data_IF_382239602073
#
_entry.id   IF_382239602073
#
_cell.length_a   1.000
_cell.length_b   1.000
_cell.length_c   1.000
_cell.angle_alpha   90.00
_cell.angle_beta   90.00
_cell.angle_gamma   90.00
#
_symmetry.space_group_name_H-M   'P 1'
#
loop_
_entity.id
_entity.type
_entity.pdbx_description
1 polymer ?
#
# COMPACT_ATOMS: atom_id res chain seq x y z
N UNK A 1 -9.64 -5.79 44.67
CA UNK A 1 -11.22 -5.65 43.64
C UNK A 1 -10.20 -5.38 42.23
N UNK A 2 -9.94 -6.55 41.93
CA UNK A 2 -8.85 -6.51 40.46
C UNK A 2 -10.56 -6.87 39.30
N UNK A 3 -10.61 -6.19 38.00
CA UNK A 3 -11.85 -6.06 37.48
C UNK A 3 -10.85 -6.33 35.76
N UNK A 4 -11.28 -8.13 36.20
CA UNK A 4 -10.68 -9.02 34.62
C UNK A 4 -11.72 -8.38 33.75
N UNK A 5 -10.74 -8.02 32.72
CA UNK A 5 -11.17 -7.79 31.12
C UNK A 5 -11.53 -8.89 30.48
N UNK A 6 -12.94 -9.70 30.33
CA UNK A 6 -13.23 -10.25 29.49
C UNK A 6 -12.78 -9.64 27.94
N UNK A 7 -12.47 -10.42 27.13
CA UNK A 7 -12.65 -10.02 25.41
C UNK A 7 -13.23 -11.53 25.48
N UNK A 8 -14.20 -11.34 24.87
CA UNK A 8 -15.18 -11.61 24.17
C UNK A 8 -14.51 -11.76 22.36
N UNK A 9 -14.08 -12.82 22.04
CA UNK A 9 -13.53 -13.27 20.72
C UNK A 9 -15.09 -13.88 19.79
N UNK A 10 -15.40 -12.60 19.32
CA UNK A 10 -16.31 -13.19 18.20
C UNK A 10 -15.62 -14.30 17.07
N UNK A 11 -15.52 -15.14 17.31
CA UNK A 11 -15.16 -16.46 16.89
C UNK A 11 -16.66 -16.44 15.39
N UNK A 12 -15.84 -15.58 14.23
CA UNK A 12 -16.13 -16.20 12.68
C UNK A 12 -16.54 -17.98 12.30
N UNK A 13 -17.86 -18.69 13.10
CA UNK A 13 -18.07 -19.80 12.72
C UNK A 13 -18.82 -19.42 11.18
N UNK A 14 -17.92 -19.60 10.00
CA UNK A 14 -18.37 -19.83 9.10
C UNK A 14 -18.93 -21.44 9.04
N UNK A 15 -20.52 -21.36 9.31
CA UNK A 15 -21.39 -22.66 9.00
C UNK A 15 -21.51 -22.99 7.36
N UNK A 16 -20.38 -23.37 7.04
CA UNK A 16 -19.90 -24.00 5.70
C UNK A 16 -21.68 -24.90 5.01
N UNK A 17 -22.30 -25.16 5.55
CA UNK A 17 -23.35 -25.86 5.31
C UNK A 17 -24.89 -24.59 4.61
N UNK A 18 -24.47 -23.38 5.02
CA UNK A 18 -25.83 -22.26 4.83
C UNK A 18 -25.78 -22.70 2.79
N UNK A 19 -26.85 -23.15 3.02
CA UNK A 19 -27.64 -23.36 1.37
C UNK A 19 -27.80 -21.99 0.35
N UNK A 20 -27.83 -20.94 0.97
CA UNK A 20 -27.90 -19.22 0.19
C UNK A 20 -26.38 -19.32 -0.13
N UNK A 21 -25.51 -19.10 0.11
CA UNK A 21 -24.07 -18.90 0.05
C UNK A 21 -24.07 -19.64 -1.38
N UNK A 22 -24.24 -20.74 -1.78
CA UNK A 22 -24.08 -21.70 -2.86
C UNK A 22 -24.93 -21.07 -4.11
N UNK A 23 -26.08 -20.44 -3.67
CA UNK A 23 -27.41 -20.41 -4.55
C UNK A 23 -27.05 -18.76 -5.40
N UNK A 24 -25.93 -17.77 -5.07
CA UNK A 24 -25.73 -16.33 -5.58
C UNK A 24 -24.64 -16.71 -6.74
N UNK A 25 -24.14 -17.91 -6.53
CA UNK A 25 -22.65 -18.13 -7.22
C UNK A 25 -22.57 -18.72 -8.89
N UNK A 26 -24.12 -18.71 -9.63
CA UNK A 26 -24.10 -19.26 -10.37
C UNK A 26 -24.58 -18.11 -11.92
N UNK A 27 -23.96 -17.40 -12.17
CA UNK A 27 -24.30 -17.03 -13.49
C UNK A 27 -22.25 -16.34 -13.91
N UNK A 28 -22.30 -17.31 -15.58
CA UNK A 28 -20.93 -16.71 -16.12
C UNK A 28 -19.34 -16.61 -16.27
N UNK A 29 -19.14 -17.39 -15.09
CA UNK A 29 -17.32 -17.32 -15.40
C UNK A 29 -17.13 -18.62 -14.75
N UNK A 30 -16.24 -19.53 -15.59
CA UNK A 30 -16.18 -21.19 -15.28
C UNK A 30 -14.72 -20.54 -14.14
N UNK A 31 -15.20 -20.75 -12.66
CA UNK A 31 -14.14 -21.30 -11.82
C UNK A 31 -13.90 -21.96 -11.34
N UNK A 32 -12.75 -22.54 -10.91
CA UNK A 32 -11.80 -23.90 -10.70
C UNK A 32 -12.91 -25.05 -10.50
N UNK A 33 -12.32 -25.75 -12.14
CA UNK A 33 -12.87 -27.33 -11.41
C UNK A 33 -12.79 -28.10 -10.83
N UNK A 34 -14.30 -28.68 -10.03
CA UNK A 34 -14.29 -28.97 -8.72
C UNK A 34 -13.08 -29.89 -8.19
N UNK A 35 -12.47 -30.69 -9.31
CA UNK A 35 -11.31 -31.37 -8.17
C UNK A 35 -10.16 -31.02 -8.56
N UNK A 36 -9.95 -29.59 -8.56
CA UNK A 36 -8.18 -28.89 -8.80
C UNK A 36 -8.86 -27.91 -6.94
N UNK A 37 -9.72 -27.56 -7.05
CA UNK A 37 -10.39 -26.72 -5.18
C UNK A 37 -10.10 -28.21 -4.36
N UNK A 38 -10.72 -29.26 -4.96
CA UNK A 38 -10.57 -30.59 -3.53
C UNK A 38 -8.96 -30.56 -3.28
N UNK A 39 -8.08 -30.74 -4.48
CA UNK A 39 -6.90 -30.94 -4.36
C UNK A 39 -5.95 -29.70 -3.88
N UNK A 40 -6.86 -28.87 -4.05
CA UNK A 40 -5.79 -27.69 -2.88
C UNK A 40 -6.81 -27.85 -1.67
N UNK A 41 -7.39 -27.57 -1.05
CA UNK A 41 -8.29 -27.96 0.39
C UNK A 41 -7.56 -29.43 1.11
N UNK A 42 -7.05 -30.65 0.45
CA UNK A 42 -6.72 -31.34 0.24
C UNK A 42 -4.86 -31.51 1.03
N UNK A 43 -4.21 -30.69 0.03
CA UNK A 43 -2.66 -30.20 0.52
C UNK A 43 -2.88 -29.64 1.34
N UNK A 44 -3.52 -28.53 1.60
CA UNK A 44 -3.55 -27.29 2.70
C UNK A 44 -4.15 -28.03 4.29
N UNK A 45 -4.48 -29.12 4.23
CA UNK A 45 -4.83 -29.93 5.01
C UNK A 45 -4.30 -30.95 5.88
N UNK A 46 -3.31 -31.57 4.57
CA UNK A 46 -2.46 -32.41 4.76
C UNK A 46 -1.06 -31.12 5.81
N UNK A 47 -0.97 -30.60 4.55
CA UNK A 47 0.60 -29.22 5.19
C UNK A 47 -0.13 -29.04 6.65
N UNK A 48 -1.42 -28.80 7.39
CA UNK A 48 -1.87 -28.40 8.44
C UNK A 48 -2.13 -29.63 9.52
N UNK A 49 -1.87 -30.50 9.40
CA UNK A 49 -1.90 -32.05 9.80
C UNK A 49 -0.54 -32.32 10.12
N UNK A 50 -0.16 -31.99 10.99
CA UNK A 50 1.36 -32.80 11.43
C UNK A 50 0.79 -33.81 12.75
N UNK A 51 1.17 -34.95 12.57
CA UNK A 51 0.84 -36.31 13.01
C UNK A 51 0.60 -36.14 14.57
N UNK A 52 -0.27 -36.97 15.44
CA UNK A 52 -0.65 -36.49 17.13
C UNK A 52 0.20 -36.71 18.00
N UNK A 53 1.80 -36.41 17.93
CA UNK A 53 2.66 -36.54 18.59
C UNK A 53 3.34 -35.36 19.05
N UNK A 54 2.95 -34.33 19.05
CA UNK A 54 3.55 -32.82 19.53
C UNK A 54 2.33 -31.80 19.74
N UNK A 55 1.44 -32.09 20.61
CA UNK A 55 0.66 -31.82 21.27
C UNK A 55 0.46 -31.39 22.61
N UNK A 56 1.68 -30.99 23.00
CA UNK A 56 1.91 -29.86 24.95
C UNK A 56 2.69 -28.92 24.14
N UNK A 57 2.49 -27.70 23.49
CA UNK A 57 2.45 -26.06 23.76
C UNK A 57 1.77 -25.45 22.70
N UNK A 58 0.91 -25.10 22.22
CA UNK A 58 0.23 -24.51 21.79
C UNK A 58 0.74 -22.96 21.42
N UNK A 59 1.90 -22.90 20.30
CA UNK A 59 2.07 -21.58 19.28
C UNK A 59 2.50 -22.59 18.25
N UNK A 60 1.75 -22.46 17.19
CA UNK A 60 1.77 -22.68 15.68
C UNK A 60 2.69 -21.71 14.99
N UNK A 61 4.20 -21.27 15.56
CA UNK A 61 4.46 -20.79 14.75
C UNK A 61 5.42 -21.22 13.37
N UNK A 62 3.80 -21.03 12.23
CA UNK A 62 4.69 -21.03 10.82
C UNK A 62 5.92 -20.37 10.77
N UNK A 63 6.99 -20.74 10.02
CA UNK A 63 7.96 -20.11 9.82
C UNK A 63 7.25 -19.66 8.20
N UNK A 64 7.20 -18.72 8.24
CA UNK A 64 6.40 -18.03 7.09
C UNK A 64 7.46 -17.67 5.61
N UNK A 65 8.52 -17.53 5.96
CA UNK A 65 9.77 -17.85 4.80
C UNK A 65 10.04 -19.24 4.20
N UNK A 66 9.80 -20.04 4.82
CA UNK A 66 10.00 -21.63 4.55
C UNK A 66 8.57 -21.86 3.75
N UNK A 67 7.63 -21.85 4.09
CA UNK A 67 6.21 -22.02 3.46
C UNK A 67 6.57 -20.82 2.49
N UNK A 68 6.14 -19.75 2.48
CA UNK A 68 6.69 -19.18 1.08
C UNK A 68 7.05 -19.76 -0.11
N UNK A 69 8.22 -20.24 0.03
CA UNK A 69 9.56 -20.94 -0.63
C UNK A 69 8.90 -22.35 -0.67
N UNK A 70 8.29 -22.97 0.15
CA UNK A 70 7.59 -24.01 -0.48
C UNK A 70 6.41 -24.17 -1.12
N UNK A 71 5.88 -23.04 -1.16
CA UNK A 71 4.45 -22.92 -1.77
C UNK A 71 5.19 -22.07 -3.53
N UNK A 72 5.85 -21.04 -3.40
CA UNK A 72 6.98 -20.67 -4.70
C UNK A 72 7.13 -22.03 -5.68
N UNK A 73 8.14 -23.06 -5.26
CA UNK A 73 8.62 -23.80 -5.85
C UNK A 73 7.62 -24.76 -5.95
N UNK A 74 6.77 -25.43 -5.56
CA UNK A 74 5.42 -26.15 -5.95
C UNK A 74 4.67 -25.43 -6.81
N UNK A 75 3.98 -24.52 -6.64
CA UNK A 75 3.00 -24.21 -6.61
C UNK A 75 3.12 -22.22 -8.52
N UNK A 76 4.20 -22.09 -7.33
CA UNK A 76 4.33 -20.37 -8.28
C UNK A 76 5.95 -20.61 -9.47
N UNK A 77 5.67 -21.65 -10.01
CA UNK A 77 7.02 -22.37 -11.19
C UNK A 77 6.17 -21.42 -12.39
N UNK A 78 6.34 -20.88 -13.24
CA UNK A 78 6.69 -20.33 -14.58
C UNK A 78 4.55 -19.50 -14.74
N UNK A 79 4.17 -19.80 -16.14
CA UNK A 79 2.68 -19.40 -16.44
C UNK A 79 2.01 -19.13 -15.44
N UNK A 80 1.66 -20.80 -14.46
CA UNK A 80 0.60 -20.74 -13.28
C UNK A 80 0.81 -19.69 -12.77
N UNK A 81 2.05 -19.08 -12.29
CA UNK A 81 1.79 -17.48 -11.60
C UNK A 81 1.01 -16.79 -11.63
N UNK A 82 1.02 -16.20 -13.39
CA UNK A 82 -0.11 -15.29 -14.15
C UNK A 82 -1.51 -15.70 -13.55
N UNK A 83 -2.01 -16.89 -14.00
CA UNK A 83 -2.98 -17.77 -13.81
C UNK A 83 -3.84 -17.01 -12.57
N UNK A 84 -2.57 -17.71 -11.34
CA UNK A 84 -3.41 -17.29 -10.21
C UNK A 84 -3.43 -16.02 -9.67
N UNK A 85 -2.48 -15.09 -10.17
CA UNK A 85 -2.63 -14.03 -9.83
C UNK A 85 -3.63 -13.43 -10.52
N UNK A 86 -4.46 -13.27 -11.85
CA UNK A 86 -5.29 -13.03 -12.28
C UNK A 86 -6.80 -13.53 -11.33
N UNK A 87 -7.08 -14.80 -10.90
CA UNK A 87 -7.97 -15.09 -10.01
C UNK A 87 -8.07 -14.52 -8.82
N UNK A 88 -7.01 -14.34 -8.26
CA UNK A 88 -6.65 -13.29 -6.99
C UNK A 88 -7.08 -12.14 -7.03
N UNK A 89 -6.86 -11.30 -8.39
CA UNK A 89 -6.89 -9.81 -8.62
C UNK A 89 -8.40 -10.06 -8.95
N UNK A 90 -9.22 -11.02 -9.48
CA UNK A 90 -10.61 -10.91 -9.48
C UNK A 90 -11.16 -11.12 -8.10
N UNK A 91 -11.24 -11.84 -7.51
CA UNK A 91 -11.41 -12.16 -5.97
C UNK A 91 -11.15 -10.79 -5.25
N UNK A 92 -10.02 -10.40 -5.29
CA UNK A 92 -9.62 -8.55 -4.41
C UNK A 92 -10.63 -7.83 -5.14
N UNK A 93 -10.91 -7.64 -6.37
CA UNK A 93 -11.48 -6.69 -6.97
C UNK A 93 -13.12 -6.97 -6.30
N UNK A 94 -13.72 -8.19 -6.22
CA UNK A 94 -14.88 -7.86 -5.66
C UNK A 94 -15.42 -7.70 -4.24
N UNK A 95 -14.19 -7.46 -3.58
CA UNK A 95 -13.87 -7.77 -2.05
C UNK A 95 -13.60 -6.22 -1.86
N UNK A 96 -13.21 -5.18 -2.68
CA UNK A 96 -12.75 -3.73 -2.59
C UNK A 96 -13.66 -3.54 -3.17
N UNK A 97 -14.43 -3.50 -4.27
CA UNK A 97 -15.79 -2.68 -5.11
C UNK A 97 -16.82 -4.20 -4.68
N UNK A 98 -17.51 -4.08 -3.82
CA UNK A 98 -18.49 -5.07 -3.33
C UNK A 98 -19.75 -4.90 -4.17
N UNK A 99 -20.15 -4.07 -4.33
CA UNK A 99 -21.29 -3.69 -5.25
C UNK A 99 -20.90 -3.61 -6.96
N UNK A 100 -19.57 -3.72 -7.11
CA UNK A 100 -19.47 -3.82 -8.52
C UNK A 100 -20.10 -2.54 -9.38
N UNK A 101 -20.21 -1.55 -8.54
CA UNK A 101 -20.78 -0.02 -9.17
C UNK A 101 -19.39 0.80 -9.72
N UNK A 102 -17.98 0.53 -9.35
CA UNK A 102 -17.32 1.39 -8.83
C UNK A 102 -17.14 2.57 -7.76
N UNK A 103 -17.80 2.38 -6.76
CA UNK A 103 -17.73 3.25 -5.89
C UNK A 103 -17.09 3.17 -4.51
N UNK A 104 -16.50 1.57 -4.74
CA UNK A 104 -15.14 1.54 -4.05
C UNK A 104 -15.48 1.68 -2.34
N UNK A 105 -16.86 1.61 -2.19
CA UNK A 105 -17.03 1.55 -0.74
C UNK A 105 -17.15 0.93 0.42
N UNK A 106 -16.31 -1.01 0.07
CA UNK A 106 -15.93 -2.34 0.32
C UNK A 106 -15.00 -1.70 2.00
N UNK A 107 -15.35 -2.70 2.60
CA UNK A 107 -15.37 -2.33 4.21
C UNK A 107 -13.29 -3.17 3.92
N UNK A 108 -13.30 -4.30 2.92
CA UNK A 108 -12.08 -5.06 3.26
C UNK A 108 -10.64 -4.29 2.87
N UNK A 109 -9.86 -3.51 3.60
CA UNK A 109 -8.97 -2.78 3.48
C UNK A 109 -7.86 -3.68 3.05
N UNK A 110 -8.03 -4.63 3.22
CA UNK A 110 -6.68 -5.45 2.68
C UNK A 110 -6.84 -6.00 1.34
N UNK A 111 -7.77 -6.14 0.83
CA UNK A 111 -8.33 -6.52 -0.20
C UNK A 111 -7.96 -5.13 -1.49
N UNK A 112 -8.07 -3.61 -1.18
CA UNK A 112 -7.80 -2.46 -1.63
C UNK A 112 -6.54 -2.10 -1.66
N UNK A 113 -5.40 -2.79 -0.71
CA UNK A 113 -3.79 -2.83 -0.69
C UNK A 113 -3.29 -3.78 -1.13
N UNK A 114 -3.98 -4.74 -1.94
CA UNK A 114 -2.90 -5.91 -2.24
C UNK A 114 -3.61 -5.94 -4.00
N UNK A 115 -4.95 -5.38 -4.18
CA UNK A 115 -5.18 -5.51 -5.50
C UNK A 115 -4.38 -5.01 -6.74
N UNK A 116 -3.57 -4.10 -6.37
CA UNK A 116 -3.22 -2.95 -7.74
C UNK A 116 -1.58 -3.87 -7.91
N UNK A 117 -1.66 -4.73 -6.82
CA UNK A 117 -0.08 -5.61 -6.40
C UNK A 117 -0.50 -6.91 -7.46
N UNK A 118 -1.74 -7.75 -7.58
CA UNK A 118 -2.11 -8.87 -8.28
C UNK A 118 -2.71 -8.66 -9.74
N UNK A 119 -3.16 -6.88 -10.22
CA UNK A 119 -3.30 -6.80 -11.35
C UNK A 119 -1.85 -6.74 -11.93
N UNK A 120 -0.97 -6.18 -11.82
CA UNK A 120 0.41 -5.93 -12.25
C UNK A 120 0.96 -7.02 -12.50
N UNK A 121 1.03 -8.10 -11.75
CA UNK A 121 1.55 -9.32 -11.37
C UNK A 121 0.93 -10.14 -12.43
N UNK A 122 -0.22 -10.14 -12.48
CA UNK A 122 -1.54 -10.86 -13.66
C UNK A 122 -1.47 -9.72 -15.04
N UNK A 123 -0.33 -9.10 -15.33
CA UNK A 123 -0.33 -8.03 -16.74
C UNK A 123 -1.91 -7.74 -17.01
N UNK A 124 -2.40 -7.41 -15.81
CA UNK A 124 -3.86 -6.74 -16.45
C UNK A 124 -3.65 -4.77 -16.22
N UNK A 125 -3.08 -4.20 -17.25
CA UNK A 125 -2.74 -3.47 -17.00
C UNK A 125 -3.83 -2.33 -17.45
N UNK A 126 -5.00 -2.79 -17.79
CA UNK A 126 -6.01 -2.12 -18.63
C UNK A 126 -6.94 -2.16 -17.36
N UNK A 127 -7.04 -3.02 -16.60
CA UNK A 127 -7.92 -2.89 -15.58
C UNK A 127 -7.08 -1.87 -14.15
N UNK A 128 -5.81 -2.01 -14.39
CA UNK A 128 -4.68 -0.95 -13.27
C UNK A 128 -5.11 0.23 -13.68
N UNK A 129 -5.30 1.00 -14.79
CA UNK A 129 -5.38 1.94 -15.03
C UNK A 129 -6.56 2.73 -15.30
N UNK A 130 -7.19 1.58 -15.15
CA UNK A 130 -8.87 2.25 -14.92
C UNK A 130 -8.81 2.18 -13.09
N UNK A 131 -8.58 1.53 -12.39
CA UNK A 131 -8.20 2.05 -10.68
C UNK A 131 -7.46 3.10 -10.27
N UNK A 132 -6.31 3.36 -10.84
CA UNK A 132 -5.12 4.31 -10.78
C UNK A 132 -6.12 5.74 -10.89
N UNK A 133 -6.96 5.72 -12.17
CA UNK A 133 -7.37 6.53 -12.61
C UNK A 133 -8.77 6.61 -12.29
N UNK A 134 -9.30 6.55 -10.86
CA UNK A 134 -10.31 6.21 -10.47
C UNK A 134 -10.54 7.40 -8.79
N UNK A 135 -11.03 8.48 -9.08
CA UNK A 135 -11.04 8.95 -7.89
C UNK A 135 -11.75 8.55 -6.40
N UNK A 136 -12.80 7.44 -6.67
CA UNK A 136 -13.44 6.81 -5.74
C UNK A 136 -12.64 5.62 -5.09
N UNK A 137 -12.08 5.26 -5.85
CA UNK A 137 -10.45 4.28 -5.85
C UNK A 137 -9.39 5.09 -4.41
N UNK A 138 -9.13 6.10 -4.93
CA UNK A 138 -8.31 7.02 -4.49
C UNK A 138 -8.82 7.56 -3.00
N UNK A 139 -9.87 8.09 -3.24
CA UNK A 139 -10.92 8.08 -1.84
C UNK A 139 -10.67 7.15 -0.66
N UNK A 140 -11.29 5.78 -1.35
CA UNK A 140 -11.18 5.02 -0.67
C UNK A 140 -9.70 4.41 -0.19
N UNK A 141 -8.56 4.56 -0.57
CA UNK A 141 -7.38 3.97 -0.15
C UNK A 141 -6.71 4.94 0.84
N UNK A 142 -7.15 6.48 0.21
CA UNK A 142 -7.22 7.76 1.63
C UNK A 142 -7.98 7.39 3.02
N UNK A 143 -9.40 6.80 2.92
CA UNK A 143 -9.99 6.63 4.22
C UNK A 143 -9.28 5.79 5.07
N UNK A 144 -8.43 4.51 4.45
CA UNK A 144 -8.07 3.13 4.89
C UNK A 144 -6.43 3.96 5.51
N UNK A 145 -5.93 5.06 4.96
CA UNK A 145 -4.38 5.53 5.26
C UNK A 145 -3.69 4.87 4.68
N UNK A 146 -3.74 4.31 2.85
CA UNK A 146 -3.03 3.82 2.11
C UNK A 146 -2.91 4.62 1.33
N UNK A 147 -3.03 6.04 1.22
CA UNK A 147 -2.44 7.03 0.52
C UNK A 147 -1.44 6.43 -0.57
N UNK A 148 -0.48 6.54 0.50
CA UNK A 148 0.91 5.98 0.67
C UNK A 148 1.65 5.00 -0.11
N UNK A 149 0.46 3.83 0.63
CA UNK A 149 0.62 2.97 -0.48
C UNK A 149 0.40 2.76 -1.73
N UNK A 150 -0.70 3.70 -2.30
CA UNK A 150 -1.31 3.95 -3.55
C UNK A 150 -0.24 4.87 -4.23
N UNK A 151 0.92 5.45 -3.59
CA UNK A 151 1.47 6.30 -4.29
C UNK A 151 2.82 5.78 -4.88
N UNK A 152 3.38 4.08 -4.25
CA UNK A 152 4.05 3.11 -4.29
C UNK A 152 3.39 2.94 -5.97
N UNK A 153 2.37 2.37 -5.81
CA UNK A 153 1.52 1.75 -7.30
C UNK A 153 2.04 2.80 -8.62
N UNK A 154 2.56 4.03 -8.69
CA UNK A 154 3.31 5.25 -9.63
C UNK A 154 4.55 4.22 -10.01
N UNK A 155 5.04 3.95 -9.15
CA UNK A 155 6.52 3.97 -9.41
C UNK A 155 6.90 2.21 -9.58
N UNK A 156 7.91 1.71 -10.23
CA UNK A 156 8.28 0.41 -10.89
C UNK A 156 9.15 -0.02 -9.74
N UNK A 157 9.20 0.36 -8.13
CA UNK A 157 9.97 0.04 -7.65
C UNK A 157 10.14 -1.81 -6.91
N UNK A 158 8.98 -2.30 -6.95
CA UNK A 158 8.90 -3.35 -6.37
C UNK A 158 8.73 -4.80 -7.77
N UNK A 159 9.17 -3.99 -9.28
CA UNK A 159 9.00 -4.72 -10.67
C UNK A 159 10.74 -5.58 -10.43
N UNK A 160 10.46 -6.71 -10.48
CA UNK A 160 11.53 -7.71 -11.21
C UNK A 160 12.45 -7.74 -12.47
N UNK A 161 11.13 -8.02 -13.33
CA UNK A 161 11.07 -8.94 -14.47
C UNK A 161 11.48 -7.14 -15.72
N UNK A 162 12.56 -7.28 -16.31
CA UNK A 162 12.31 -5.97 -16.97
C UNK A 162 11.58 -5.58 -18.05
N UNK A 163 10.75 -7.16 -18.67
CA UNK A 163 10.11 -6.76 -19.81
C UNK A 163 8.81 -5.98 -19.16
N UNK A 164 8.22 -6.67 -17.51
CA UNK A 164 7.15 -6.25 -16.99
C UNK A 164 7.31 -4.76 -16.89
N UNK A 165 8.56 -4.62 -16.53
CA UNK A 165 9.13 -3.10 -15.91
C UNK A 165 8.67 -2.35 -16.84
N UNK A 166 9.29 -2.67 -18.24
CA UNK A 166 8.46 -2.17 -19.53
C UNK A 166 7.04 -1.94 -19.65
N UNK A 167 6.36 -2.68 -19.78
CA UNK A 167 4.61 -2.54 -19.75
C UNK A 167 4.26 -1.76 -18.93
N UNK A 168 5.19 -2.02 -17.63
CA UNK A 168 4.35 -0.96 -16.43
C UNK A 168 4.48 0.77 -17.10
N UNK A 169 5.85 0.62 -17.01
CA UNK A 169 6.32 2.02 -17.59
C UNK A 169 5.73 3.01 -18.18
N UNK A 170 5.08 1.61 -19.58
CA UNK A 170 3.99 2.24 -20.94
C UNK A 170 2.70 2.46 -19.69
N UNK A 171 2.43 1.88 -19.04
CA UNK A 171 1.10 2.33 -18.23
C UNK A 171 1.04 3.48 -17.26
N UNK A 172 2.26 3.93 -16.67
CA UNK A 172 2.56 5.17 -16.28
C UNK A 172 2.82 6.36 -16.68
N UNK A 173 3.35 6.19 -18.19
CA UNK A 173 3.37 7.18 -18.80
C UNK A 173 2.37 8.19 -19.56
N UNK A 174 1.10 7.28 -19.27
CA UNK A 174 -0.06 7.82 -19.77
C UNK A 174 -0.34 8.93 -18.90
N UNK A 175 -1.00 9.92 -19.49
CA UNK A 175 -1.37 11.64 -19.47
C UNK A 175 -2.22 10.91 -18.46
N UNK A 176 -2.95 10.44 -18.35
CA UNK A 176 -4.01 10.33 -16.89
C UNK A 176 -3.62 9.82 -15.86
N UNK A 177 -2.53 8.70 -16.00
CA UNK A 177 -2.25 8.27 -14.65
C UNK A 177 -0.73 9.50 -14.06
N UNK A 178 -0.44 10.06 -15.07
CA UNK A 178 0.78 11.21 -14.71
C UNK A 178 -0.29 12.41 -13.78
N UNK A 179 -1.30 12.44 -14.72
CA UNK A 179 -2.08 13.57 -13.85
C UNK A 179 -2.66 13.00 -11.90
N UNK A 180 -3.08 11.69 -11.95
CA UNK A 180 -3.17 12.08 -10.83
C UNK A 180 -2.33 11.31 -9.69
N UNK A 181 -0.81 10.94 -10.15
CA UNK A 181 0.29 10.70 -9.74
C UNK A 181 0.34 12.14 -9.33
N UNK A 182 0.51 13.17 -10.37
CA UNK A 182 0.63 14.25 -9.17
C UNK A 182 -0.10 15.06 -8.15
N UNK A 183 -1.69 14.80 -8.85
CA UNK A 183 -2.69 14.91 -7.84
C UNK A 183 -2.19 14.32 -6.45
N UNK A 184 -1.82 13.28 -6.15
CA UNK A 184 -1.73 13.08 -5.25
C UNK A 184 -0.58 13.20 -4.00
N UNK A 185 0.82 13.45 -5.27
CA UNK A 185 1.64 13.69 -4.56
C UNK A 185 1.47 15.26 -3.80
N UNK A 186 1.03 16.25 -4.35
CA UNK A 186 0.34 17.21 -4.05
C UNK A 186 -0.15 17.50 -2.63
N UNK A 187 -1.33 16.33 -2.76
CA UNK A 187 -2.09 16.55 -1.99
C UNK A 187 -2.26 15.37 -0.55
N UNK A 188 -1.68 14.56 -0.83
CA UNK A 188 -1.57 13.35 -0.07
C UNK A 188 -1.32 13.80 1.87
N UNK A 189 -0.93 14.68 1.80
CA UNK A 189 -1.12 15.51 3.33
C UNK A 189 -2.43 15.55 3.71
N UNK A 190 -3.15 16.30 3.06
CA UNK A 190 -4.54 16.62 3.38
C UNK A 190 -5.47 15.26 2.95
N UNK A 191 -5.18 14.22 2.01
CA UNK A 191 -6.19 13.32 1.66
C UNK A 191 -5.99 11.88 3.04
N UNK A 192 -4.79 11.78 3.51
CA UNK A 192 -4.39 11.19 4.37
C UNK A 192 -5.35 11.32 6.23
N UNK A 193 -5.10 12.78 5.85
CA UNK A 193 -6.22 13.39 7.01
C UNK A 193 -6.94 14.01 6.94
N UNK A 194 -8.24 14.30 5.96
CA UNK A 194 -9.49 14.11 5.42
C UNK A 194 -9.86 13.66 4.28
N UNK A 195 -9.82 12.55 4.36
CA UNK A 195 -10.24 12.33 2.35
C UNK A 195 -11.72 12.26 1.97
N UNK A 196 -12.52 13.14 2.78
CA UNK A 196 -13.52 13.63 2.18
C UNK A 196 -13.03 15.05 1.01
N UNK A 197 -11.74 15.25 1.35
CA UNK A 197 -11.70 16.52 0.33
C UNK A 197 -11.31 15.87 -0.86
N UNK A 198 -10.91 14.45 -1.20
CA UNK A 198 -10.70 14.24 -2.45
C UNK A 198 -10.82 14.98 -3.27
N UNK A 199 -12.67 15.19 -3.84
CA UNK A 199 -13.15 15.89 -4.95
C UNK A 199 -12.81 17.33 -5.25
N UNK A 200 -13.03 17.86 -3.53
CA UNK A 200 -13.08 19.20 -3.32
C UNK A 200 -11.52 19.68 -3.75
N UNK A 201 -10.53 18.91 -3.53
CA UNK A 201 -9.03 19.31 -4.15
C UNK A 201 -8.91 18.88 -5.65
N UNK A 202 -9.25 17.82 -6.27
CA UNK A 202 -9.48 17.72 -7.64
C UNK A 202 -10.43 18.55 -8.45
N UNK A 203 -11.15 19.20 -7.98
CA UNK A 203 -12.27 19.98 -8.58
C UNK A 203 -11.17 21.82 -8.77
N UNK A 204 -10.53 21.98 -7.80
CA UNK A 204 -9.90 22.65 -7.55
C UNK A 204 -8.61 22.69 -8.33
N UNK A 205 -7.85 21.65 -9.33
CA UNK A 205 -6.93 21.63 -9.51
C UNK A 205 -7.31 22.41 -11.15
N UNK A 206 -6.20 21.87 -11.70
CA UNK A 206 -6.20 22.64 -13.08
C UNK A 206 -7.46 22.28 -14.04
N UNK A 207 -7.81 22.81 -14.70
CA UNK A 207 -9.21 22.30 -15.87
C UNK A 207 -8.68 21.87 -16.86
N UNK A 208 -7.01 21.99 -17.32
CA UNK A 208 -6.80 20.58 -18.09
C UNK A 208 -6.16 19.62 -17.94
N UNK A 209 -6.04 19.42 -16.66
CA UNK A 209 -6.40 18.49 -15.84
C UNK A 209 -7.26 16.95 -16.21
N UNK A 210 -7.07 15.36 -16.38
CA UNK A 210 -7.36 14.85 -16.23
C UNK A 210 -8.69 14.60 -14.88
N UNK A 211 -7.75 14.83 -13.80
CA UNK A 211 -8.58 14.79 -12.25
C UNK A 211 -9.54 15.57 -12.32
N UNK A 212 -9.41 16.80 -12.58
CA UNK A 212 -10.34 17.73 -12.71
C UNK A 212 -11.44 17.30 -13.33
N UNK A 213 -11.11 16.90 -14.88
CA UNK A 213 -12.26 16.65 -15.29
C UNK A 213 -13.43 15.37 -15.30
N UNK A 214 -12.65 14.18 -14.18
CA UNK A 214 -13.25 13.42 -14.05
C UNK A 214 -13.98 13.84 -12.41
N UNK A 215 -13.43 14.72 -12.26
CA UNK A 215 -14.28 15.03 -10.79
C UNK A 215 -15.59 15.94 -10.95
N UNK A 216 -15.50 16.63 -12.14
CA UNK A 216 -16.63 17.60 -12.41
C UNK A 216 -18.06 16.84 -12.97
N UNK A 217 -17.24 15.29 -13.64
CA UNK A 217 -18.78 14.43 -13.80
C UNK A 217 -19.60 13.93 -12.66
N UNK A 218 -19.69 14.25 -11.55
CA UNK A 218 -19.83 13.77 -10.09
C UNK A 218 -20.84 15.07 -10.06
N UNK A 219 -22.24 15.13 -9.95
CA UNK A 219 -23.00 15.53 -10.15
C UNK A 219 -24.06 15.54 -8.43
N UNK A 220 -22.86 15.66 -7.75
CA UNK A 220 -23.26 15.38 -6.21
C UNK A 220 -23.42 16.50 -5.38
N UNK A 221 -22.15 17.65 -4.98
CA UNK A 221 -21.65 18.20 -4.06
C UNK A 221 -21.82 19.81 -4.40
N UNK A 222 -22.40 20.87 -3.66
CA UNK A 222 -21.79 22.00 -3.71
C UNK A 222 -20.47 22.43 -3.23
N UNK A 223 -19.27 22.35 -4.14
CA UNK A 223 -18.32 22.46 -4.05
C UNK A 223 -17.96 23.94 -3.97
N UNK A 224 -17.05 24.33 -3.28
CA UNK A 224 -16.12 25.80 -3.26
C UNK A 224 -15.44 26.21 -4.75
N UNK A 225 -15.27 26.93 -5.59
CA UNK A 225 -14.39 27.00 -6.74
C UNK A 225 -13.85 28.41 -6.02
N UNK A 226 -12.47 27.64 -6.44
CA UNK A 226 -11.06 28.95 -6.05
C UNK A 226 -10.90 29.63 -7.87
N UNK A 227 -11.56 30.67 -8.01
CA UNK A 227 -11.46 31.46 -9.15
C UNK A 227 -9.73 32.26 -9.17
N UNK A 228 -9.34 31.99 -8.42
CA UNK A 228 -7.60 32.55 -8.17
C UNK A 228 -6.59 31.68 -8.14
N UNK A 229 -6.80 30.37 -8.45
CA UNK A 229 -5.61 29.41 -8.65
C UNK A 229 -5.01 29.71 -9.43
N UNK A 230 -3.45 29.76 -9.19
CA UNK A 230 -2.39 30.05 -10.14
C UNK A 230 -2.34 29.09 -11.11
N UNK A 231 -2.24 29.85 -12.19
CA UNK A 231 -1.83 28.47 -13.02
C UNK A 231 -0.68 27.79 -13.04
N UNK A 232 0.08 28.32 -12.23
CA UNK A 232 1.46 27.76 -12.17
C UNK A 232 1.88 26.34 -11.34
N UNK A 233 2.34 25.61 -11.53
CA UNK A 233 2.60 23.95 -11.17
C UNK A 233 2.94 24.43 -9.82
N UNK A 234 2.67 23.81 -8.74
CA UNK A 234 3.20 23.96 -7.26
C UNK A 234 4.72 23.77 -7.78
N UNK A 235 5.97 24.26 -7.31
CA UNK A 235 7.07 23.57 -7.21
C UNK A 235 7.49 22.65 -6.24
N UNK A 236 6.91 22.67 -5.04
CA UNK A 236 6.66 21.54 -4.23
C UNK A 236 6.44 20.12 -4.88
N UNK A 237 6.87 18.86 -4.89
CA UNK A 237 6.93 17.94 -5.40
C UNK A 237 6.44 17.02 -4.41
N UNK A 238 6.73 16.97 -3.09
CA UNK A 238 6.12 15.99 -2.15
C UNK A 238 6.32 16.84 -0.62
N UNK A 239 5.41 16.91 -0.13
CA UNK A 239 5.14 17.13 1.30
C UNK A 239 5.31 16.07 2.29
N UNK A 240 5.88 16.00 3.54
CA UNK A 240 5.98 15.13 4.66
C UNK A 240 5.62 16.19 5.43
N UNK A 241 4.58 15.54 6.35
CA UNK A 241 3.91 16.28 7.38
C UNK A 241 3.11 15.49 8.47
N UNK A 242 3.85 14.51 8.24
CA UNK A 242 3.72 12.96 9.95
C UNK A 242 4.79 13.49 10.33
N UNK A 243 5.71 14.09 11.02
CA UNK A 243 6.83 14.36 12.18
C UNK A 243 6.19 15.03 13.07
N UNK A 244 6.50 14.49 14.17
CA UNK A 244 6.03 14.68 15.30
C UNK A 244 6.65 16.05 16.29
N UNK A 245 7.76 15.81 15.74
CA UNK A 245 8.70 17.02 15.85
C UNK A 245 9.29 18.17 15.09
N UNK A 246 9.70 19.00 15.30
CA UNK A 246 10.65 19.97 14.53
C UNK A 246 11.90 19.68 13.81
N UNK A 247 12.02 18.97 12.44
CA UNK A 247 12.90 18.59 11.75
C UNK A 247 14.28 19.77 11.59
N UNK A 248 15.64 19.59 12.36
CA UNK A 248 16.62 20.37 12.14
C UNK A 248 17.96 20.44 11.34
N UNK A 249 17.56 19.10 10.47
CA UNK A 249 18.52 18.60 9.59
C UNK A 249 17.66 17.89 8.81
N UNK A 250 18.62 17.42 7.08
CA UNK A 250 17.86 17.20 6.47
C UNK A 250 19.43 16.05 5.44
N UNK A 251 18.95 14.99 5.26
CA UNK A 251 20.12 14.23 4.11
C UNK A 251 19.29 13.92 2.96
N UNK A 252 19.64 13.58 2.03
CA UNK A 252 19.52 12.23 0.94
C UNK A 252 20.42 12.20 0.39
N UNK A 253 20.03 10.61 0.01
CA UNK A 253 21.02 9.53 -0.19
C UNK A 253 21.55 9.69 -1.63
N UNK A 254 22.71 9.45 -1.74
CA UNK A 254 23.28 9.87 -3.42
C UNK A 254 22.65 9.12 -4.63
N UNK A 255 21.64 7.99 -4.67
CA UNK A 255 21.25 7.45 -4.98
C UNK A 255 19.16 8.32 -5.34
N UNK A 256 19.15 9.12 -4.20
CA UNK A 256 17.74 9.81 -4.07
C UNK A 256 16.93 9.12 -4.19
N UNK A 257 16.95 7.82 -3.36
CA UNK A 257 15.94 7.37 -2.73
C UNK A 257 15.12 7.28 -1.08
N UNK A 258 16.35 7.64 -0.61
CA UNK A 258 16.35 7.95 0.66
C UNK A 258 16.13 9.04 1.14
N UNK A 259 15.05 9.60 1.32
CA UNK A 259 16.03 10.76 2.80
C UNK A 259 15.67 10.33 3.95
N UNK A 260 16.76 11.45 4.70
CA UNK A 260 16.84 11.45 6.93
C UNK A 260 16.60 12.55 6.92
N UNK A 261 15.95 12.60 8.34
CA UNK A 261 15.65 13.75 8.88
C UNK A 261 15.93 13.76 10.20
N UNK A 262 16.94 14.33 10.91
CA UNK A 262 17.15 14.40 12.40
C UNK A 262 16.04 15.64 13.16
N UNK A 263 15.77 15.42 13.92
CA UNK A 263 14.37 15.47 14.91
C UNK A 263 15.06 16.15 16.47
N UNK A 264 14.33 17.49 16.81
CA UNK A 264 14.75 18.07 18.19
C UNK A 264 14.69 17.22 19.18
N UNK A 265 13.49 16.04 19.24
CA UNK A 265 13.45 15.24 20.09
C UNK A 265 14.86 13.74 20.26
N UNK A 266 15.53 14.28 19.29
CA UNK A 266 16.32 13.21 18.98
C UNK A 266 16.42 11.90 18.50
N UNK A 267 15.25 11.84 17.40
CA UNK A 267 15.20 10.69 16.74
C UNK A 267 15.25 10.84 15.57
N UNK A 268 16.23 10.13 14.83
CA UNK A 268 16.26 10.47 13.16
C UNK A 268 15.18 9.22 12.24
N UNK A 269 14.60 9.87 11.80
CA UNK A 269 13.79 9.52 10.69
C UNK A 269 14.73 9.47 9.64
N UNK A 270 13.95 7.96 8.44
CA UNK A 270 14.50 7.54 7.80
C UNK A 270 13.13 7.06 6.77
N UNK A 271 13.17 8.15 5.31
CA UNK A 271 11.76 8.32 4.47
C UNK A 271 12.08 7.65 3.37
N UNK A 272 11.42 7.01 2.33
CA UNK A 272 11.23 7.28 0.87
C UNK A 272 11.31 8.09 0.31
N UNK A 273 12.35 8.69 -0.50
CA UNK A 273 11.58 9.81 -1.50
C UNK A 273 10.91 10.34 -2.79
N UNK A 274 10.90 9.50 -2.86
CA UNK A 274 9.44 9.10 -3.74
C UNK A 274 7.79 9.49 -3.41
N UNK A 275 7.73 8.55 -2.18
CA UNK A 275 6.40 8.33 -1.78
C UNK A 275 6.44 8.97 -0.27
N UNK A 276 7.39 9.91 0.61
CA UNK A 276 6.79 10.15 1.35
C UNK A 276 7.21 9.39 2.95
N UNK A 277 6.93 7.83 2.67
CA UNK A 277 6.65 6.89 3.57
C UNK A 277 7.91 7.07 4.72
N UNK A 278 7.59 7.07 6.00
CA UNK A 278 8.60 6.47 6.92
C UNK A 278 8.81 5.09 7.06
N UNK A 279 10.14 4.88 6.41
CA UNK A 279 10.49 3.36 6.44
C UNK A 279 10.90 3.57 7.75
N UNK A 280 11.55 4.04 8.35
CA UNK A 280 12.37 3.70 10.12
C UNK A 280 12.44 4.73 11.16
N UNK A 281 12.92 4.80 12.05
CA UNK A 281 13.38 5.80 13.13
C UNK A 281 14.47 4.92 13.86
N UNK A 282 15.36 6.17 14.16
CA UNK A 282 16.56 5.36 14.64
C UNK A 282 16.86 6.40 16.17
N UNK A 283 16.36 5.68 17.13
CA UNK A 283 16.27 6.12 18.75
C UNK A 283 17.70 5.83 19.24
N UNK A 284 17.76 6.75 19.61
CA UNK A 284 19.28 7.05 20.80
C UNK A 284 20.46 7.95 21.39
N UNK A 285 20.21 9.07 20.32
CA UNK A 285 20.28 10.29 20.46
C UNK A 285 19.32 10.85 22.06
N UNK A 286 19.85 11.30 22.93
CA UNK A 286 19.32 12.26 24.28
C UNK A 286 18.86 13.65 24.49
N UNK A 287 19.56 14.36 23.33
CA UNK A 287 19.15 15.51 22.47
C UNK A 287 19.09 15.60 21.22
N UNK A 288 18.48 16.97 20.87
CA UNK A 288 18.27 17.39 19.36
C UNK A 288 19.33 16.81 18.50
N UNK A 289 19.16 16.33 17.57
CA UNK A 289 19.93 16.28 16.35
C UNK A 289 20.35 17.62 15.80
N UNK A 290 21.69 17.85 15.59
CA UNK A 290 22.14 18.89 14.82
C UNK A 290 22.88 18.66 13.32
N UNK A 291 22.90 17.59 12.92
CA UNK A 291 23.39 16.67 11.57
C UNK A 291 23.10 15.37 11.32
N UNK A 292 22.69 15.06 10.20
CA UNK A 292 22.75 13.72 9.68
C UNK A 292 23.25 13.53 8.60
N UNK A 293 24.16 12.59 7.67
CA UNK A 293 24.62 12.58 6.53
C UNK A 293 24.87 10.76 6.24
N UNK A 294 24.42 10.68 5.12
CA UNK A 294 24.47 9.20 4.72
C UNK A 294 26.24 8.70 4.20
N UNK A 295 26.33 7.83 4.79
CA UNK A 295 27.77 7.63 4.69
C UNK A 295 27.71 6.46 3.54
N UNK A 296 26.86 5.88 3.10
CA UNK A 296 26.89 5.18 2.06
C UNK A 296 25.10 4.65 1.85
N UNK A 297 24.99 3.80 0.63
CA UNK A 297 23.54 3.04 0.89
C UNK A 297 23.07 2.22 2.08
N UNK A 298 23.91 1.95 2.95
CA UNK A 298 23.75 1.08 4.10
C UNK A 298 23.61 1.43 5.41
N UNK A 299 24.70 2.85 5.42
CA UNK A 299 24.95 3.63 6.69
C UNK A 299 24.79 5.15 6.44
N UNK A 300 24.16 5.08 7.90
CA UNK A 300 24.06 6.48 8.27
C UNK A 300 24.43 7.53 9.34
N UNK A 301 24.99 8.84 8.99
CA UNK A 301 25.78 9.15 10.51
C UNK A 301 25.15 10.31 11.15
N UNK A 302 24.85 10.25 12.34
CA UNK A 302 24.08 11.41 13.01
C UNK A 302 24.87 12.17 14.10
N UNK A 303 24.76 14.07 14.18
CA UNK A 303 25.80 14.38 15.18
C UNK A 303 24.24 15.14 16.31
N UNK A 304 24.29 15.29 17.23
CA UNK A 304 23.07 15.63 18.34
C UNK A 304 24.05 16.65 19.38
N UNK A 305 23.38 17.08 20.37
CA UNK A 305 23.91 18.22 21.17
C UNK A 305 23.98 16.97 22.60
N UNK A 306 23.78 16.04 22.48
CA UNK A 306 24.31 15.04 23.68
C UNK A 306 25.75 14.80 23.21
N UNK A 307 26.63 15.27 22.57
CA UNK A 307 28.04 15.66 22.27
C UNK A 307 28.25 13.94 22.25
N UNK A 308 27.33 13.19 21.37
CA UNK A 308 27.74 11.88 20.71
C UNK A 308 27.53 12.24 19.01
N UNK A 309 28.50 10.68 18.25
CA UNK A 309 28.21 11.09 17.13
C UNK A 309 27.36 9.40 17.06
N UNK A 310 26.74 8.94 16.13
CA UNK A 310 25.88 7.79 16.27
C UNK A 310 26.35 7.03 14.75
N UNK A 311 26.75 6.16 14.19
CA UNK A 311 26.93 5.64 13.08
C UNK A 311 25.47 4.51 12.83
N UNK A 312 24.33 4.76 11.86
CA UNK A 312 23.05 3.91 11.99
C UNK A 312 23.64 2.52 11.02
N UNK A 313 23.16 1.38 11.06
CA UNK A 313 23.18 0.67 10.10
C UNK A 313 21.60 0.46 9.85
N UNK A 314 21.33 1.33 8.20
CA UNK A 314 20.29 1.36 7.96
C UNK A 314 19.13 0.11 7.53
N UNK A 315 19.64 -0.82 7.82
CA UNK A 315 19.17 -2.34 7.31
C UNK A 315 18.58 -2.79 9.01
N UNK A 316 19.27 -2.69 9.71
CA UNK A 316 19.53 -3.44 11.01
C UNK A 316 18.52 -2.37 12.02
N UNK A 317 18.72 -1.30 12.04
CA UNK A 317 17.82 0.06 12.86
C UNK A 317 18.81 0.07 13.78
N UNK A 318 20.22 -0.26 14.40
CA UNK A 318 20.63 -0.28 15.70
C UNK A 318 22.02 0.44 15.56
N UNK A 319 22.37 1.31 16.28
CA UNK A 319 24.00 2.22 16.57
C UNK A 319 24.83 1.03 16.16
#
# INVERSE_FOLDING_TARGET
MVIKHDPKEEKLHMDLNNPLLLQNLSSSHEFIPKHKSVRLHYVLHCFLNFGETYARSGSLSINYKLLRTAIQNRYLKNESTKYYHQILSSYYYQKADCHFDGSWVGKDKHALAVLPFHLITAELFSELKKILTNLNFVHSMCMFGLGSILLEYYSPCFIQSKNMEKLYNAVLADPEVVDFKDFLKTNLHILNKCPSLTWQQAINGSPSNSVHKKAMTVDKMVYVHWNNHPDTKDPCNLLIDNLLENPTCVALSSDNTLLACGCEDGVVHLFDAQTGNELRNFIGHSNCISSVCFVNTNQLCSASFDSNLCLWDIKEGFR
#
